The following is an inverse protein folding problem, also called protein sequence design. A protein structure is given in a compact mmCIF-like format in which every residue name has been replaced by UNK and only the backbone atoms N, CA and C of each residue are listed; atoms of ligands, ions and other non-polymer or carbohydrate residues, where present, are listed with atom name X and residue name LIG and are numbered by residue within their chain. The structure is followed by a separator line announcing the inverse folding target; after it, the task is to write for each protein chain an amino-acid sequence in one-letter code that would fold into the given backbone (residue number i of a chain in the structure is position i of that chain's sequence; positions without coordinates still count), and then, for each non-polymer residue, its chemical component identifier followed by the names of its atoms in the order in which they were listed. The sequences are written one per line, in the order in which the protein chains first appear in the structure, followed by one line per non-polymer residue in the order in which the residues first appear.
data_IF_907992380479
#
_entry.id   IF_907992380479
#
_cell.length_a   1.000
_cell.length_b   1.000
_cell.length_c   1.000
_cell.angle_alpha   90.00
_cell.angle_beta   90.00
_cell.angle_gamma   90.00
#
_symmetry.space_group_name_H-M   'P 1'
#
loop_
_entity.id
_entity.type
_entity.pdbx_description
1 polymer ?
#
# COMPACT_ATOMS: atom_id res chain seq x y z
N UNK A 1 0.67 -15.03 26.80
CA UNK A 1 0.61 -14.70 25.54
C UNK A 1 2.58 -14.41 25.10
N UNK A 2 3.07 -15.61 24.55
CA UNK A 2 4.15 -15.72 24.14
C UNK A 2 4.50 -14.50 23.01
N UNK A 3 4.98 -13.30 23.57
CA UNK A 3 5.86 -12.27 22.21
C UNK A 3 6.23 -13.22 21.30
N UNK A 4 5.46 -12.85 20.45
CA UNK A 4 6.34 -12.96 18.58
C UNK A 4 7.01 -12.04 18.53
N UNK A 5 7.51 -11.38 18.39
CA UNK A 5 8.22 -10.01 18.50
C UNK A 5 9.79 -9.97 18.20
N UNK A 6 10.31 -11.11 18.73
CA UNK A 6 11.78 -11.40 18.77
C UNK A 6 12.10 -12.85 18.39
N UNK A 7 12.40 -13.58 17.35
CA UNK A 7 12.49 -14.55 16.67
C UNK A 7 14.25 -14.50 17.14
N UNK A 8 14.65 -14.62 18.19
CA UNK A 8 16.28 -14.80 18.37
C UNK A 8 16.98 -15.73 17.32
N UNK A 9 17.92 -15.15 16.61
CA UNK A 9 18.82 -16.49 15.93
C UNK A 9 19.37 -17.48 16.85
N UNK A 10 18.76 -18.60 17.13
CA UNK A 10 19.41 -19.54 17.86
C UNK A 10 20.57 -20.08 16.60
N UNK A 11 21.60 -19.73 16.52
CA UNK A 11 22.67 -20.83 15.70
C UNK A 11 22.69 -22.36 16.36
N UNK A 12 22.01 -23.11 15.34
CA UNK A 12 22.50 -24.15 15.49
C UNK A 12 23.94 -24.84 15.11
N UNK A 13 24.72 -24.58 16.34
CA UNK A 13 26.12 -24.67 15.86
C UNK A 13 26.49 -26.40 15.80
N UNK A 14 25.63 -27.37 16.37
CA UNK A 14 26.01 -28.64 16.59
C UNK A 14 25.42 -29.69 15.30
N UNK A 15 25.10 -29.14 14.48
CA UNK A 15 24.78 -29.85 13.25
C UNK A 15 25.49 -29.32 12.09
N UNK A 16 26.57 -30.43 11.53
CA UNK A 16 27.23 -29.70 10.27
C UNK A 16 26.32 -29.86 8.94
N UNK A 17 26.44 -28.80 8.58
CA UNK A 17 25.50 -28.66 7.42
C UNK A 17 24.14 -27.76 7.37
N UNK A 18 23.85 -27.39 8.56
CA UNK A 18 22.59 -26.32 8.87
C UNK A 18 22.89 -25.19 9.28
N UNK A 19 22.54 -24.01 8.46
CA UNK A 19 22.72 -22.30 8.57
C UNK A 19 21.49 -22.13 8.71
N UNK A 20 21.53 -21.00 9.94
CA UNK A 20 20.08 -20.09 10.20
C UNK A 20 19.06 -19.84 9.51
N UNK A 21 18.03 -20.15 10.04
CA UNK A 21 17.00 -19.59 9.69
C UNK A 21 16.52 -18.16 10.10
N UNK A 22 16.57 -17.18 9.07
CA UNK A 22 16.54 -15.80 10.11
C UNK A 22 15.07 -15.32 10.13
N UNK A 23 15.17 -14.85 10.99
CA UNK A 23 13.48 -14.21 11.42
C UNK A 23 13.38 -12.99 11.53
N UNK A 24 12.12 -12.72 11.18
CA UNK A 24 11.92 -11.19 10.34
C UNK A 24 10.81 -10.95 11.24
N UNK A 25 11.01 -10.01 11.67
CA UNK A 25 9.95 -9.19 12.73
C UNK A 25 9.04 -7.88 12.09
N UNK A 26 7.59 -8.14 11.54
CA UNK A 26 6.89 -7.12 11.12
C UNK A 26 6.02 -6.60 11.86
N UNK A 27 6.11 -5.18 12.37
CA UNK A 27 5.62 -4.19 13.03
C UNK A 27 4.16 -4.31 12.83
N UNK A 28 3.72 -4.93 11.54
CA UNK A 28 2.48 -4.91 11.11
C UNK A 28 1.40 -5.22 11.92
N UNK A 29 1.36 -5.66 12.99
CA UNK A 29 0.43 -6.87 14.08
C UNK A 29 0.27 -5.34 15.05
N UNK A 30 1.15 -4.44 15.04
CA UNK A 30 0.91 -3.41 16.40
C UNK A 30 0.60 -1.80 16.15
N UNK A 31 0.22 -2.10 14.96
CA UNK A 31 -0.47 -0.78 14.29
C UNK A 31 -1.81 -0.79 14.93
N UNK A 32 -2.69 -1.76 15.23
CA UNK A 32 -4.15 -1.87 15.72
C UNK A 32 -4.44 -2.94 16.96
N UNK A 33 -3.08 -2.87 17.29
CA UNK A 33 -3.41 -2.43 19.18
C UNK A 33 -4.03 -2.24 19.56
N UNK A 34 -5.37 -2.88 20.19
CA UNK A 34 -6.58 -2.35 20.85
C UNK A 34 -5.88 -0.96 22.29
N UNK A 35 -6.45 -0.33 22.12
CA UNK A 35 -6.33 0.97 23.00
C UNK A 35 -6.21 0.67 24.21
N UNK A 36 -5.60 0.11 24.81
CA UNK A 36 -5.91 0.69 26.42
C UNK A 36 -6.17 2.15 26.49
N UNK A 37 -7.06 1.78 28.22
CA UNK A 37 -8.00 3.38 28.11
C UNK A 37 -6.91 4.52 27.44
N UNK A 38 -7.11 5.53 26.18
CA UNK A 38 -6.24 6.06 25.55
C UNK A 38 -6.20 7.32 26.76
N UNK A 39 -5.65 8.35 27.61
CA UNK A 39 -5.74 9.21 27.83
C UNK A 39 -5.22 10.53 27.23
N UNK A 40 -6.24 11.86 27.06
CA UNK A 40 -5.80 12.61 26.85
C UNK A 40 -3.95 13.30 26.72
N UNK A 41 -3.83 13.64 25.90
CA UNK A 41 -2.53 14.37 26.12
C UNK A 41 -2.50 15.82 25.79
N UNK A 42 -1.12 16.61 26.39
CA UNK A 42 -1.20 17.99 26.17
C UNK A 42 -0.57 18.62 25.51
N UNK A 43 -0.65 20.00 25.03
CA UNK A 43 0.15 20.69 24.23
C UNK A 43 0.39 21.67 24.86
N UNK A 44 -0.47 22.06 25.56
CA UNK A 44 -0.32 23.24 26.38
C UNK A 44 -1.94 23.13 27.92
N UNK A 45 -1.19 24.02 28.85
CA UNK A 45 -2.27 23.74 29.98
C UNK A 45 -4.02 23.97 29.42
N UNK A 46 -3.89 24.73 27.86
CA UNK A 46 -5.17 25.04 27.97
C UNK A 46 -5.77 24.11 26.19
N UNK A 47 -4.88 23.66 25.81
CA UNK A 47 -5.24 22.79 24.85
C UNK A 47 -4.32 20.78 25.13
N UNK A 48 -5.85 19.86 25.24
CA UNK A 48 -5.59 19.13 24.74
C UNK A 48 -5.91 18.02 23.48
N UNK A 49 -5.66 16.98 23.15
CA UNK A 49 -6.09 15.73 22.42
C UNK A 49 -5.86 15.00 22.78
N UNK A 50 -6.93 13.98 21.70
CA UNK A 50 -6.43 12.25 22.03
C UNK A 50 -5.62 11.68 20.90
N UNK A 51 -5.10 10.73 21.32
CA UNK A 51 -3.96 10.55 20.66
C UNK A 51 -4.38 9.36 19.73
N UNK A 52 -3.40 9.80 18.39
CA UNK A 52 -4.52 8.27 17.77
C UNK A 52 -2.75 7.15 17.32
N UNK A 53 -3.83 5.99 18.15
CA UNK A 53 -3.22 4.75 18.60
C UNK A 53 -2.25 5.43 20.08
N UNK A 54 -1.16 4.19 20.53
CA UNK A 54 -1.29 4.20 21.52
C UNK A 54 -0.04 5.54 21.71
N UNK A 55 0.62 5.42 20.65
CA UNK A 55 2.19 6.62 20.50
C UNK A 55 1.93 7.96 19.97
N UNK A 56 0.45 7.61 19.54
CA UNK A 56 0.07 8.98 18.51
C UNK A 56 1.02 8.90 16.55
N UNK A 57 1.49 7.77 16.47
CA UNK A 57 1.92 7.40 15.85
C UNK A 57 1.01 6.80 14.74
N UNK A 58 0.32 5.88 14.62
CA UNK A 58 -0.74 5.25 14.25
C UNK A 58 -1.29 5.64 12.05
N UNK A 59 -1.61 6.93 12.05
CA UNK A 59 -1.68 7.27 10.64
C UNK A 59 -0.55 7.22 9.83
N UNK A 60 0.63 7.70 10.44
CA UNK A 60 2.24 7.68 9.45
C UNK A 60 2.20 5.80 9.40
N UNK A 61 1.94 4.98 10.40
CA UNK A 61 2.23 3.50 10.59
C UNK A 61 1.38 3.09 9.43
N UNK A 62 0.18 3.43 9.09
CA UNK A 62 -0.98 3.23 7.85
C UNK A 62 -0.33 3.63 6.53
N UNK A 63 -0.10 4.76 6.67
CA UNK A 63 0.79 5.57 5.12
C UNK A 63 1.80 4.64 4.98
N UNK A 64 2.86 4.42 5.65
CA UNK A 64 3.75 3.69 5.70
C UNK A 64 3.92 2.48 5.10
N UNK A 65 2.84 1.36 5.96
CA UNK A 65 2.54 0.21 5.49
C UNK A 65 1.85 0.25 3.74
N UNK A 66 1.30 1.17 3.75
CA UNK A 66 0.56 0.98 2.08
C UNK A 66 1.67 1.52 1.10
N UNK A 67 2.23 2.01 1.32
CA UNK A 67 3.23 2.66 0.83
C UNK A 67 4.28 2.13 0.66
N UNK A 68 5.16 1.22 1.62
CA UNK A 68 5.76 0.24 1.37
C UNK A 68 5.38 -1.54 0.38
N UNK A 69 3.92 -1.34 0.61
CA UNK A 69 3.47 -2.72 -0.35
C UNK A 69 2.42 -2.61 -2.24
N UNK A 70 3.30 -2.87 -2.87
CA UNK A 70 3.03 -2.83 -4.55
C UNK A 70 1.28 -3.36 -4.72
N UNK A 71 0.52 -4.14 -3.86
CA UNK A 71 -0.54 -4.65 -3.92
C UNK A 71 -1.74 -3.26 -3.01
N UNK A 72 -1.15 -3.20 -1.65
CA UNK A 72 -1.55 -2.36 -0.90
C UNK A 72 -1.79 -0.87 -1.61
N UNK A 73 -0.73 -0.29 -2.15
CA UNK A 73 -0.87 0.92 -2.58
C UNK A 73 -1.64 1.61 -4.14
N UNK A 74 -1.33 0.12 -4.87
CA UNK A 74 -2.19 0.00 -6.15
C UNK A 74 -3.83 -0.52 -5.53
N UNK A 75 -4.41 -1.10 -4.60
CA UNK A 75 -5.84 -1.15 -4.05
C UNK A 75 -6.08 -0.01 -3.39
N UNK A 76 -5.43 0.49 -2.62
CA UNK A 76 -5.52 2.14 -2.18
C UNK A 76 -6.22 2.82 -3.13
N UNK A 77 -5.13 3.57 -3.84
CA UNK A 77 -5.33 4.37 -4.79
C UNK A 77 -6.47 3.93 -5.91
N UNK A 78 -6.86 2.58 -6.24
CA UNK A 78 -8.20 2.22 -6.94
C UNK A 78 -9.25 2.84 -6.06
N UNK A 79 -9.51 2.17 -4.46
CA UNK A 79 -10.38 2.88 -4.01
C UNK A 79 -10.65 4.27 -3.52
N UNK A 80 -9.70 4.91 -3.85
CA UNK A 80 -9.73 6.45 -3.42
C UNK A 80 -9.93 7.32 -4.95
N UNK A 81 -9.67 6.70 -6.51
CA UNK A 81 -9.99 6.82 -7.72
C UNK A 81 -11.74 6.59 -8.09
N UNK A 82 -11.85 5.00 -7.46
CA UNK A 82 -13.38 4.51 -7.40
C UNK A 82 -14.29 5.69 -6.43
N UNK A 83 -14.03 6.10 -5.48
CA UNK A 83 -14.82 6.94 -4.60
C UNK A 83 -14.89 8.22 -5.44
N UNK A 84 -13.80 8.88 -5.65
CA UNK A 84 -13.77 10.21 -6.81
C UNK A 84 -15.01 9.95 -7.83
N UNK A 85 -14.99 9.01 -8.20
CA UNK A 85 -15.64 8.60 -9.70
C UNK A 85 -15.56 9.43 -10.29
N UNK A 86 -16.44 9.57 -11.23
CA UNK A 86 -16.60 11.61 -12.20
C UNK A 86 -16.50 12.64 -11.34
N UNK A 87 -16.08 12.81 -10.12
CA UNK A 87 -15.68 14.21 -9.27
C UNK A 87 -16.85 14.77 -8.96
N UNK A 88 -16.83 15.49 -7.59
CA UNK A 88 -17.93 16.24 -7.40
C UNK A 88 -18.38 17.66 -8.37
N UNK A 89 -19.67 17.25 -8.07
CA UNK A 89 -20.65 18.18 -8.68
C UNK A 89 -21.89 19.07 -7.96
N UNK A 90 -21.95 20.32 -8.40
CA UNK A 90 -23.45 20.56 -7.88
C UNK A 90 -24.20 20.51 -9.08
N UNK A 91 -24.65 19.48 -8.98
CA UNK A 91 -26.24 19.79 -9.97
C UNK A 91 -27.19 20.56 -9.42
N UNK A 92 -28.15 21.10 -10.54
CA UNK A 92 -29.02 22.51 -10.43
C UNK A 92 -30.01 21.66 -11.30
N UNK A 93 -31.26 21.83 -10.71
CA UNK A 93 -32.37 21.33 -10.92
C UNK A 93 -33.37 22.60 -11.83
N UNK A 94 -34.45 22.40 -12.55
CA UNK A 94 -34.95 23.80 -13.42
C UNK A 94 -35.39 24.77 -12.95
N UNK A 95 -35.75 24.34 -11.57
CA UNK A 95 -36.17 25.57 -10.66
C UNK A 95 -34.91 27.00 -9.26
N UNK A 96 -33.73 26.12 -10.17
CA UNK A 96 -32.63 26.83 -9.78
C UNK A 96 -32.28 28.56 -10.85
N UNK A 97 -32.49 29.62 -10.10
CA UNK A 97 -32.09 31.04 -10.71
C UNK A 97 -30.96 30.71 -11.24
N UNK A 98 -30.55 31.20 -12.65
CA UNK A 98 -29.32 31.01 -13.25
C UNK A 98 -28.53 32.45 -12.07
N UNK A 99 -28.25 32.59 -11.54
CA UNK A 99 -27.51 33.78 -10.59
C UNK A 99 -26.87 32.69 -9.67
N UNK A 100 -27.58 31.67 -9.01
CA UNK A 100 -27.94 30.34 -8.40
C UNK A 100 -26.22 29.59 -9.19
N UNK A 101 -26.43 29.22 -10.10
CA UNK A 101 -25.82 28.61 -11.30
C UNK A 101 -24.16 29.15 -11.20
N UNK A 102 -24.00 30.71 -11.50
CA UNK A 102 -23.21 31.56 -12.04
C UNK A 102 -21.98 31.88 -10.56
N UNK A 103 -22.71 31.45 -9.66
CA UNK A 103 -22.09 31.70 -8.13
C UNK A 103 -21.73 29.92 -7.31
N UNK A 104 -22.45 28.98 -8.00
CA UNK A 104 -22.06 27.63 -7.96
C UNK A 104 -20.45 27.64 -8.83
N UNK A 105 -20.31 27.93 -10.05
CA UNK A 105 -19.79 27.65 -11.12
C UNK A 105 -18.58 28.51 -10.50
N UNK A 106 -18.57 30.02 -9.94
CA UNK A 106 -17.03 30.52 -8.97
C UNK A 106 -16.72 30.01 -8.26
N UNK A 107 -17.78 29.68 -7.55
CA UNK A 107 -17.04 28.59 -5.95
C UNK A 107 -16.40 27.31 -6.61
N UNK A 108 -16.78 26.44 -7.03
CA UNK A 108 -15.90 25.59 -8.02
C UNK A 108 -15.12 25.77 -8.17
N UNK A 109 -14.64 26.98 -8.80
CA UNK A 109 -13.41 27.54 -9.94
C UNK A 109 -12.59 28.41 -8.62
N UNK A 110 -12.42 29.10 -7.39
CA UNK A 110 -12.44 29.65 -6.66
C UNK A 110 -11.63 28.28 -5.65
N UNK A 111 -12.47 27.34 -5.24
CA UNK A 111 -11.99 26.28 -4.78
C UNK A 111 -10.91 25.09 -5.08
N UNK A 112 -10.88 24.79 -6.43
CA UNK A 112 -10.32 23.77 -6.98
C UNK A 112 -10.72 22.90 -6.53
N UNK A 113 -12.26 22.81 -6.76
CA UNK A 113 -12.89 21.45 -6.14
C UNK A 113 -12.90 20.54 -6.84
N UNK A 114 -12.07 19.78 -7.94
CA UNK A 114 -11.28 18.65 -8.00
C UNK A 114 -9.85 18.32 -7.26
N UNK A 115 -9.26 19.00 -6.86
CA UNK A 115 -7.84 18.34 -6.25
C UNK A 115 -8.96 18.52 -4.45
N UNK A 116 -9.47 19.19 -4.24
CA UNK A 116 -10.10 19.71 -2.93
C UNK A 116 -10.86 18.03 -2.91
N UNK A 117 -11.63 17.72 -3.55
CA UNK A 117 -12.55 16.49 -3.54
C UNK A 117 -11.86 14.81 -3.68
N UNK A 118 -10.43 14.95 -4.73
CA UNK A 118 -9.80 13.93 -4.69
C UNK A 118 -8.85 13.78 -3.43
N UNK A 119 -8.40 14.90 -2.58
CA UNK A 119 -8.26 14.59 -1.57
C UNK A 119 -8.38 14.01 -0.41
N UNK A 120 -10.19 15.03 -0.38
CA UNK A 120 -11.13 13.87 0.67
C UNK A 120 -11.24 12.81 0.21
N UNK A 121 -11.48 12.46 -0.65
CA UNK A 121 -11.31 10.51 -1.09
C UNK A 121 -10.27 9.99 -0.40
N UNK A 122 -9.04 10.30 -1.19
CA UNK A 122 -7.66 9.67 -0.36
C UNK A 122 -8.07 9.47 1.24
N UNK A 123 -8.35 10.69 1.90
CA UNK A 123 -8.05 10.63 3.31
C UNK A 123 -9.13 9.80 3.89
N UNK A 124 -10.13 9.77 2.81
CA UNK A 124 -11.81 8.95 3.55
C UNK A 124 -11.06 7.15 3.65
N UNK A 125 -10.50 6.83 2.29
CA UNK A 125 -10.30 5.55 2.00
C UNK A 125 -9.37 5.08 2.93
N UNK A 126 -7.94 6.27 3.29
CA UNK A 126 -7.26 5.90 4.00
C UNK A 126 -7.75 5.40 5.87
N UNK A 127 -8.26 5.77 5.95
CA UNK A 127 -8.82 6.56 7.45
C UNK A 127 -9.96 6.42 8.11
N UNK A 128 -10.72 5.80 7.61
CA UNK A 128 -12.65 6.23 7.19
C UNK A 128 -12.91 7.44 7.40
N UNK A 129 -12.16 8.51 7.61
CA UNK A 129 -12.68 9.77 7.72
C UNK A 129 -11.98 11.25 7.05
N UNK A 130 -12.59 11.89 6.69
CA UNK A 130 -11.62 13.12 6.34
C UNK A 130 -12.24 14.30 7.06
N UNK A 131 -11.89 15.54 6.88
CA UNK A 131 -11.92 16.89 7.87
C UNK A 131 -11.77 18.01 6.39
N UNK A 132 -13.16 18.57 6.50
CA UNK A 132 -13.25 20.00 5.44
C UNK A 132 -13.21 20.77 6.68
N UNK A 133 -12.53 22.16 5.78
CA UNK A 133 -12.56 23.27 6.97
C UNK A 133 -13.69 24.23 5.77
N UNK A 134 -14.80 24.69 6.18
CA UNK A 134 -15.41 26.12 5.59
C UNK A 134 -15.29 27.16 6.27
N UNK A 135 -14.93 27.96 5.45
CA UNK A 135 -14.51 29.47 6.31
C UNK A 135 -15.96 30.87 5.33
N UNK A 136 -16.37 31.43 6.06
CA UNK A 136 -17.26 32.29 6.00
C UNK A 136 -16.21 33.44 5.44
N UNK A 137 -17.51 34.01 4.60
CA UNK A 137 -16.93 35.65 4.47
C UNK A 137 -16.82 36.40 5.76
N UNK A 138 -16.42 38.03 5.72
CA UNK A 138 -16.49 38.83 6.80
C UNK A 138 -17.59 39.33 7.44
N UNK A 139 -18.50 39.26 6.35
CA UNK A 139 -19.74 39.44 6.71
C UNK A 139 -20.78 38.14 7.87
N UNK A 140 -20.09 37.03 7.48
CA UNK A 140 -20.52 35.91 8.01
C UNK A 140 -21.83 35.39 7.41
N UNK A 141 -22.39 35.30 6.29
CA UNK A 141 -23.42 35.34 5.45
C UNK A 141 -23.73 34.14 4.39
N UNK A 142 -21.77 34.15 4.08
CA UNK A 142 -21.74 33.15 2.84
C UNK A 142 -20.27 31.85 3.53
N UNK A 143 -20.51 30.87 3.05
CA UNK A 143 -19.30 30.48 2.85
C UNK A 143 -18.88 30.56 1.71
N UNK A 144 -17.55 31.03 1.86
CA UNK A 144 -16.44 31.77 0.41
C UNK A 144 -15.25 30.71 -0.03
N UNK A 145 -14.91 29.88 0.87
CA UNK A 145 -14.00 28.63 1.08
C UNK A 145 -14.12 27.59 1.62
N UNK A 146 -14.03 26.23 1.32
CA UNK A 146 -13.79 24.78 1.19
C UNK A 146 -12.69 24.20 1.70
N UNK A 147 -11.54 23.78 2.20
CA UNK A 147 -9.85 23.26 2.41
C UNK A 147 -10.09 21.87 2.75
N UNK A 148 -9.69 21.25 2.73
CA UNK A 148 -9.12 19.82 3.37
C UNK A 148 -7.92 20.38 4.39
N UNK A 149 -7.88 19.45 5.15
CA UNK A 149 -7.40 19.39 6.36
C UNK A 149 -6.47 17.53 6.41
N UNK A 150 -5.42 17.49 5.52
CA UNK A 150 -4.95 15.83 5.47
C UNK A 150 -5.71 15.40 7.26
N UNK A 151 -5.49 14.19 6.66
CA UNK A 151 -6.45 13.61 8.42
C UNK A 151 -5.45 12.71 9.07
N UNK A 152 -4.39 12.59 8.57
CA UNK A 152 -3.07 12.12 9.18
C UNK A 152 -2.63 13.19 10.22
N UNK A 153 -2.32 14.52 9.86
CA UNK A 153 -2.29 15.32 10.90
C UNK A 153 -3.07 16.11 11.73
N UNK A 154 -4.62 15.82 11.65
CA UNK A 154 -5.77 16.02 12.25
C UNK A 154 -5.52 15.08 13.79
N UNK A 155 -5.84 15.93 14.99
CA UNK A 155 -6.09 15.20 15.98
C UNK A 155 -7.13 15.75 16.81
N UNK A 156 -8.29 15.06 17.43
CA UNK A 156 -9.41 15.75 17.89
C UNK A 156 -9.27 16.21 19.47
N UNK A 157 -9.89 16.69 19.90
CA UNK A 157 -9.60 17.60 21.27
C UNK A 157 -10.51 16.24 21.96
N UNK A 158 -10.31 16.28 23.34
CA UNK A 158 -11.78 15.60 23.97
C UNK A 158 -13.16 15.43 24.24
N UNK A 159 -13.72 15.11 24.40
CA UNK A 159 -15.20 14.71 24.09
C UNK A 159 -15.47 15.38 25.54
N UNK A 160 -16.46 16.51 25.69
CA UNK A 160 -17.05 17.37 26.41
C UNK A 160 -18.20 16.24 27.64
N UNK A 161 -18.48 16.64 28.40
CA UNK A 161 -19.51 15.63 29.09
C UNK A 161 -20.85 15.32 28.52
N UNK A 162 -21.07 15.85 27.49
CA UNK A 162 -22.57 15.37 26.67
C UNK A 162 -21.78 14.73 25.31
N UNK A 163 -20.39 14.09 25.65
CA UNK A 163 -19.63 13.29 24.23
C UNK A 163 -20.05 14.00 23.30
N UNK A 164 -20.26 15.36 22.99
CA UNK A 164 -19.27 16.08 21.62
C UNK A 164 -17.53 16.37 21.89
N UNK A 165 -17.31 16.28 20.35
CA UNK A 165 -15.98 16.61 20.19
C UNK A 165 -15.83 18.21 20.04
N UNK A 166 -15.11 19.35 20.49
CA UNK A 166 -15.84 20.74 20.76
C UNK A 166 -14.67 21.58 19.54
N UNK A 167 -13.25 20.95 18.91
CA UNK A 167 -12.62 21.13 18.03
C UNK A 167 -11.42 20.13 18.00
N UNK A 168 -10.92 20.70 16.44
CA UNK A 168 -9.89 19.66 16.11
C UNK A 168 -8.65 20.85 16.18
N UNK A 169 -7.50 19.49 16.04
CA UNK A 169 -5.59 20.11 15.94
C UNK A 169 -5.42 19.78 15.18
N UNK A 170 -4.60 20.64 14.03
CA UNK A 170 -4.07 21.02 13.33
C UNK A 170 -2.34 21.06 13.37
N UNK A 171 -1.75 19.75 12.67
CA UNK A 171 -0.48 20.06 13.47
C UNK A 171 0.76 19.20 12.53
N UNK A 172 1.73 19.07 12.44
CA UNK A 172 2.39 18.23 12.11
C UNK A 172 3.35 17.29 13.39
N UNK A 173 2.23 15.98 13.63
CA UNK A 173 2.79 14.78 14.78
C UNK A 173 3.60 14.28 14.69
N UNK A 174 4.27 14.34 13.94
CA UNK A 174 5.34 13.12 13.58
C UNK A 174 6.90 13.01 14.42
N UNK A 175 6.77 14.57 15.00
CA UNK A 175 7.25 15.03 16.07
C UNK A 175 6.69 15.79 17.60
N UNK A 176 7.73 15.79 18.78
CA UNK A 176 6.96 17.05 19.58
C UNK A 176 6.83 18.40 18.84
N UNK A 177 5.37 18.12 19.03
CA UNK A 177 4.89 19.60 18.74
C UNK A 177 4.88 21.14 19.57
N UNK A 178 4.99 21.95 19.28
CA UNK A 178 4.80 23.70 20.26
C UNK A 178 3.65 23.56 20.42
N UNK A 179 2.73 24.24 21.49
CA UNK A 179 1.52 24.84 21.30
C UNK A 179 1.52 26.21 19.99
N UNK A 180 2.47 26.89 19.83
CA UNK A 180 2.47 28.07 19.04
C UNK A 180 1.99 27.47 17.56
N UNK A 181 2.46 25.90 17.20
CA UNK A 181 2.26 25.34 15.76
C UNK A 181 1.56 24.76 15.67
N UNK A 182 -0.04 24.76 16.65
CA UNK A 182 -1.24 24.01 16.98
C UNK A 182 -2.05 24.32 16.16
N UNK A 183 -2.75 24.55 15.00
CA UNK A 183 -3.77 25.65 14.32
C UNK A 183 -4.85 24.56 14.96
N UNK A 184 -6.12 25.46 16.01
CA UNK A 184 -7.00 24.77 16.70
C UNK A 184 -8.37 25.20 16.23
N UNK A 185 -9.43 24.56 15.66
CA UNK A 185 -10.34 25.01 15.22
C UNK A 185 -11.52 24.16 15.12
N UNK A 186 -12.34 25.02 15.61
CA UNK A 186 -13.95 24.45 16.16
C UNK A 186 -14.60 23.66 15.40
N UNK A 187 -14.70 22.29 15.59
CA UNK A 187 -15.59 21.42 15.11
C UNK A 187 -17.01 21.37 14.92
N UNK A 188 -17.48 21.12 13.83
CA UNK A 188 -18.85 21.42 14.20
C UNK A 188 -19.41 20.17 14.59
N UNK A 189 -20.74 19.79 15.50
CA UNK A 189 -21.25 18.89 16.14
C UNK A 189 -22.14 17.93 15.23
N UNK A 190 -21.59 16.80 14.77
CA UNK A 190 -22.13 16.05 13.63
C UNK A 190 -23.38 15.49 13.87
N UNK A 191 -23.99 15.88 14.88
CA UNK A 191 -25.65 15.47 15.00
C UNK A 191 -26.23 16.75 14.59
N UNK A 192 -25.61 17.87 15.29
CA UNK A 192 -26.62 19.09 14.74
C UNK A 192 -26.13 20.09 14.13
N UNK A 193 -25.46 19.97 12.79
CA UNK A 193 -24.12 20.62 12.33
C UNK A 193 -24.62 21.95 12.09
N UNK A 194 -26.00 22.11 11.59
CA UNK A 194 -26.71 23.30 10.96
C UNK A 194 -26.83 24.34 12.09
N UNK A 195 -27.60 23.94 13.55
CA UNK A 195 -27.72 24.55 14.32
C UNK A 195 -26.60 25.25 15.36
N UNK A 196 -25.64 24.30 15.28
CA UNK A 196 -24.34 24.25 15.85
C UNK A 196 -23.25 25.68 15.11
N UNK A 197 -23.45 25.41 13.32
CA UNK A 197 -23.42 26.41 12.77
C UNK A 197 -23.59 27.96 12.61
N UNK A 198 -25.06 28.04 13.19
CA UNK A 198 -25.88 29.10 12.93
C UNK A 198 -25.00 29.95 14.31
N UNK A 199 -25.31 28.93 15.33
CA UNK A 199 -25.21 29.35 17.01
C UNK A 199 -23.24 29.84 17.22
N UNK A 200 -22.50 29.17 16.36
CA UNK A 200 -20.90 29.56 16.15
C UNK A 200 -20.61 30.64 15.87
N UNK A 201 -21.42 31.28 14.32
CA UNK A 201 -21.74 32.77 13.48
C UNK A 201 -22.17 33.39 14.41
N UNK A 202 -23.01 33.66 15.27
CA UNK A 202 -23.16 34.46 16.27
C UNK A 202 -22.14 34.76 17.66
N UNK A 203 -21.44 33.74 17.48
CA UNK A 203 -20.08 34.55 18.64
C UNK A 203 -19.02 34.85 17.46
N UNK A 204 -19.41 35.05 16.53
CA UNK A 204 -18.21 35.76 15.90
C UNK A 204 -17.60 34.99 15.10
N UNK A 205 -17.23 33.56 15.31
CA UNK A 205 -16.70 33.00 14.66
C UNK A 205 -16.56 32.75 12.97
N UNK A 206 -15.71 32.44 12.30
CA UNK A 206 -15.96 32.60 10.53
C UNK A 206 -15.20 31.05 10.03
N UNK A 207 -14.40 30.12 10.88
CA UNK A 207 -13.77 29.30 10.52
C UNK A 207 -14.22 27.86 11.56
N UNK A 208 -14.56 26.83 10.68
CA UNK A 208 -15.14 25.38 11.18
C UNK A 208 -14.76 24.25 10.35
N UNK A 209 -14.43 23.27 11.29
CA UNK A 209 -14.70 22.02 10.60
C UNK A 209 -15.36 21.28 10.72
N UNK A 210 -15.65 20.66 9.89
CA UNK A 210 -16.33 19.32 9.39
C UNK A 210 -15.55 18.22 9.62
N UNK A 211 -16.60 17.08 9.94
CA UNK A 211 -16.27 15.54 9.98
C UNK A 211 -16.85 14.69 9.16
N UNK A 212 -16.69 13.92 8.15
CA UNK A 212 -17.05 12.83 7.40
C UNK A 212 -16.29 11.77 8.07
N UNK A 213 -16.99 10.52 8.57
CA UNK A 213 -16.58 9.83 9.40
C UNK A 213 -17.38 8.63 9.00
N UNK A 214 -16.84 7.09 8.76
CA UNK A 214 -17.40 6.18 8.58
C UNK A 214 -17.89 5.63 10.02
N UNK A 215 -18.99 5.37 10.44
CA UNK A 215 -19.57 4.71 11.93
C UNK A 215 -18.72 3.41 11.79
N UNK A 216 -17.91 3.58 12.85
CA UNK A 216 -16.74 2.28 13.66
C UNK A 216 -17.46 2.03 14.72
N UNK A 217 -18.03 0.54 15.48
CA UNK A 217 -18.23 0.29 16.50
C UNK A 217 -16.38 0.24 17.20
N UNK A 218 -17.19 0.74 18.79
CA UNK A 218 -16.49 0.71 19.55
C UNK A 218 -15.02 1.72 19.15
N UNK A 219 -15.13 2.74 18.23
CA UNK A 219 -14.61 4.06 18.17
C UNK A 219 -15.10 5.74 18.40
N UNK A 220 -14.64 6.15 19.31
CA UNK A 220 -15.33 7.40 19.19
C UNK A 220 -14.85 8.75 18.67
N UNK A 221 -13.09 8.62 18.46
CA UNK A 221 -12.55 9.39 17.75
C UNK A 221 -12.08 9.18 16.38
N UNK A 222 -11.41 8.48 16.16
CA UNK A 222 -10.33 7.76 14.79
C UNK A 222 -11.01 6.26 14.62
N UNK A 223 -12.03 5.74 13.24
CA UNK A 223 -12.29 5.19 12.62
C UNK A 223 -11.73 4.13 12.83
N UNK A 224 -11.80 2.85 12.96
CA UNK A 224 -11.11 1.78 12.12
C UNK A 224 -10.96 1.54 10.79
N UNK A 225 -9.58 1.84 10.08
CA UNK A 225 -9.81 1.68 8.69
C UNK A 225 -10.72 0.03 8.11
N UNK A 226 -11.19 0.17 7.28
CA UNK A 226 -12.00 -1.53 6.61
C UNK A 226 -11.02 -2.48 6.33
N UNK A 227 -9.98 -2.20 6.06
CA UNK A 227 -8.82 -2.78 5.81
C UNK A 227 -7.89 -3.87 7.14
N UNK A 228 -8.48 -2.85 7.93
CA UNK A 228 -7.33 -3.17 9.41
C UNK A 228 -7.66 -4.57 9.90
N UNK A 229 -8.61 -5.42 9.15
CA UNK A 229 -8.35 -6.96 9.82
C UNK A 229 -6.80 -7.56 8.70
N UNK A 230 -6.44 -6.95 7.64
CA UNK A 230 -5.29 -7.26 6.48
C UNK A 230 -4.12 -7.45 7.59
N UNK A 231 -3.81 -6.56 8.40
CA UNK A 231 -2.77 -6.40 9.56
C UNK A 231 -2.84 -6.79 10.40
N UNK A 232 -4.14 -7.46 11.22
CA UNK A 232 -4.25 -8.25 12.42
C UNK A 232 -4.55 -9.83 11.71
N UNK A 233 -4.12 -10.20 10.38
CA UNK A 233 -4.02 -11.09 10.09
C UNK A 233 -3.10 -11.51 9.47
N UNK A 234 -2.50 -12.77 9.10
CA UNK A 234 -1.43 -13.41 8.41
C UNK A 234 -0.93 -13.29 7.12
N UNK A 235 -1.91 -12.77 6.04
CA UNK A 235 -1.68 -12.36 5.00
C UNK A 235 -0.92 -11.96 4.75
N UNK A 236 -1.07 -10.64 4.72
CA UNK A 236 0.30 -9.60 4.54
C UNK A 236 1.46 -10.15 5.35
N UNK A 237 2.11 -10.29 6.25
CA UNK A 237 3.28 -10.92 6.94
C UNK A 237 3.55 -12.42 6.01
N UNK A 238 2.77 -12.98 5.21
CA UNK A 238 2.97 -14.29 4.45
C UNK A 238 3.66 -13.62 3.43
N UNK A 239 2.87 -13.11 2.57
CA UNK A 239 3.55 -12.40 1.48
C UNK A 239 5.03 -11.50 1.25
N UNK A 240 4.95 -10.54 2.60
CA UNK A 240 6.47 -10.15 3.10
C UNK A 240 7.80 -11.02 2.97
N UNK A 241 7.11 -12.36 3.88
CA UNK A 241 8.01 -13.23 3.89
C UNK A 241 8.69 -14.18 2.87
N UNK A 242 7.53 -14.39 2.17
CA UNK A 242 7.86 -15.23 0.61
C UNK A 242 9.09 -13.79 -0.02
N UNK A 243 8.76 -12.66 -0.51
CA UNK A 243 9.66 -11.49 -0.46
C UNK A 243 11.25 -11.52 -0.43
N UNK A 244 10.93 -11.56 1.02
CA UNK A 244 12.60 -11.48 1.57
C UNK A 244 12.91 -12.99 1.65
N UNK A 245 12.34 -14.31 1.79
CA UNK A 245 12.86 -15.39 1.09
C UNK A 245 13.44 -15.57 -0.35
N UNK A 246 12.86 -15.47 -1.18
CA UNK A 246 13.06 -14.89 -2.43
C UNK A 246 14.34 -14.17 -2.70
N UNK A 247 14.62 -13.21 -2.13
CA UNK A 247 15.01 -11.89 -1.96
C UNK A 247 16.68 -12.58 -1.39
N UNK A 248 16.86 -13.72 -0.27
CA UNK A 248 17.36 -13.99 0.25
C UNK A 248 18.24 -15.03 -0.83
N UNK A 249 17.16 -15.92 -1.07
CA UNK A 249 17.80 -17.22 -2.12
C UNK A 249 18.43 -16.42 -3.52
N UNK A 250 17.74 -15.48 -3.89
CA UNK A 250 18.20 -14.94 -5.17
C UNK A 250 20.13 -14.45 -4.75
N UNK A 251 20.36 -13.79 -3.40
CA UNK A 251 21.43 -13.19 -3.13
C UNK A 251 22.35 -14.47 -2.81
N UNK A 252 21.99 -15.65 -2.66
CA UNK A 252 22.74 -16.51 -1.71
C UNK A 252 22.86 -17.89 -2.37
N UNK A 253 22.31 -17.69 -3.81
CA UNK A 253 22.22 -18.43 -4.87
C UNK A 253 22.52 -18.36 -5.71
N UNK A 254 24.06 -18.07 -5.81
CA UNK A 254 24.77 -18.54 -7.18
C UNK A 254 24.97 -19.61 -6.82
N UNK A 255 24.15 -20.62 -7.94
CA UNK A 255 23.62 -22.43 -7.76
C UNK A 255 25.13 -23.24 -8.06
N UNK A 256 25.75 -23.81 -7.76
CA UNK A 256 27.12 -24.43 -7.85
C UNK A 256 26.50 -25.51 -8.85
N UNK A 257 26.67 -24.78 -10.23
CA UNK A 257 25.73 -25.33 -11.69
C UNK A 257 26.93 -26.17 -11.92
N UNK A 258 28.34 -26.55 -11.56
CA UNK A 258 28.93 -28.10 -11.85
C UNK A 258 29.41 -28.43 -10.56
N UNK A 259 29.92 -29.87 -9.96
CA UNK A 259 30.75 -30.20 -8.97
C UNK A 259 31.75 -31.24 -10.18
N UNK A 260 32.68 -30.66 -9.48
CA UNK A 260 33.87 -31.10 -10.49
C UNK A 260 34.68 -32.34 -9.58
N UNK A 261 34.57 -33.30 -10.20
CA UNK A 261 35.48 -34.05 -9.38
C UNK A 261 36.99 -35.12 -9.88
N UNK A 262 38.42 -34.27 -9.48
CA UNK A 262 39.30 -34.64 -9.80
C UNK A 262 40.24 -35.54 -9.12
N UNK A 263 40.57 -36.61 -10.37
CA UNK A 263 41.41 -38.20 -9.76
C UNK A 263 42.96 -37.21 -8.95
N UNK A 264 43.37 -37.84 -8.15
CA UNK A 264 44.54 -37.49 -7.46
C UNK A 264 45.68 -38.09 -8.42
N UNK A 265 45.47 -39.43 -9.30
CA UNK A 265 46.23 -39.48 -9.91
C UNK A 265 46.32 -38.31 -11.44
N UNK A 266 45.26 -37.79 -11.54
CA UNK A 266 45.77 -36.58 -12.47
C UNK A 266 46.71 -35.67 -12.43
N UNK A 267 46.80 -35.20 -11.08
CA UNK A 267 47.93 -34.40 -10.47
C UNK A 267 49.10 -35.15 -10.62
N UNK A 268 49.53 -36.15 -9.92
CA UNK A 268 50.40 -36.55 -10.27
C UNK A 268 51.19 -37.26 -11.79
N UNK A 269 50.06 -37.03 -12.66
CA UNK A 269 50.80 -37.93 -14.12
C UNK A 269 51.06 -36.03 -14.27
N UNK A 270 50.34 -35.64 -14.14
CA UNK A 270 50.79 -33.45 -14.80
C UNK A 270 52.06 -33.74 -14.19
N UNK A 271 52.61 -33.82 -13.02
CA UNK A 271 53.58 -33.55 -12.02
C UNK A 271 54.98 -33.90 -12.47
N UNK A 272 54.92 -35.09 -12.88
CA UNK A 272 55.36 -36.17 -13.78
C UNK A 272 56.03 -35.50 -15.45
N UNK A 273 54.83 -35.54 -16.39
CA UNK A 273 54.98 -35.01 -17.38
C UNK A 273 55.85 -33.61 -17.48
N UNK A 274 55.69 -32.52 -16.75
CA UNK A 274 56.15 -31.71 -16.52
C UNK A 274 57.70 -31.29 -15.75
N UNK A 275 58.58 -32.56 -14.96
CA UNK A 275 59.20 -32.77 -14.11
C UNK A 275 58.64 -31.55 -13.07
N UNK A 276 57.43 -31.22 -12.79
CA UNK A 276 57.53 -30.74 -11.13
C UNK A 276 58.01 -31.33 -9.78
N UNK A 277 59.08 -31.22 -9.00
CA UNK A 277 58.87 -31.52 -8.01
C UNK A 277 59.13 -30.66 -6.31
N UNK A 278 58.85 -29.18 -7.17
CA UNK A 278 58.66 -28.43 -6.20
C UNK A 278 57.08 -28.14 -5.44
N UNK A 279 56.94 -28.28 -3.93
CA UNK A 279 55.60 -28.50 -3.29
C UNK A 279 55.11 -26.79 -3.97
N UNK A 280 55.59 -25.81 -3.57
CA UNK A 280 55.21 -24.54 -4.24
C UNK A 280 54.68 -24.86 -5.67
N UNK A 281 55.42 -24.40 -6.53
CA UNK A 281 54.95 -24.93 -8.13
C UNK A 281 53.76 -26.29 -8.27
N UNK A 282 53.81 -27.21 -7.77
CA UNK A 282 52.90 -28.00 -7.63
C UNK A 282 51.31 -26.69 -7.24
N UNK A 283 51.24 -26.71 -6.12
CA UNK A 283 50.10 -25.79 -6.02
C UNK A 283 49.42 -24.73 -6.99
N UNK A 284 50.99 -24.13 -7.19
CA UNK A 284 50.74 -23.11 -8.57
C UNK A 284 50.26 -23.83 -9.66
N UNK A 285 50.85 -24.78 -10.63
CA UNK A 285 50.20 -25.36 -11.25
C UNK A 285 48.40 -25.97 -11.37
N UNK A 286 48.39 -26.39 -10.20
CA UNK A 286 47.05 -26.82 -9.49
C UNK A 286 45.80 -25.80 -9.65
N UNK A 287 45.97 -24.72 -9.38
CA UNK A 287 45.43 -23.06 -9.31
C UNK A 287 44.86 -22.87 -10.46
N UNK A 288 46.37 -23.36 -11.56
CA UNK A 288 46.60 -22.65 -12.96
C UNK A 288 45.29 -23.83 -13.72
N UNK A 289 45.14 -24.65 -13.30
CA UNK A 289 44.62 -25.85 -13.63
C UNK A 289 42.96 -25.69 -13.62
N UNK A 290 42.92 -25.43 -12.39
CA UNK A 290 41.84 -25.17 -11.70
C UNK A 290 41.23 -23.82 -12.64
N UNK A 291 41.46 -22.57 -12.63
CA UNK A 291 41.17 -21.80 -12.94
C UNK A 291 41.09 -21.90 -14.50
N UNK A 292 41.79 -22.46 -15.23
CA UNK A 292 41.39 -22.97 -17.01
C UNK A 292 40.18 -23.59 -17.09
N UNK A 293 39.96 -24.53 -15.75
CA UNK A 293 38.50 -25.01 -15.91
C UNK A 293 37.43 -24.32 -15.66
N UNK A 294 37.48 -23.46 -15.02
CA UNK A 294 35.94 -22.48 -14.17
C UNK A 294 36.32 -21.66 -15.83
N UNK A 295 37.59 -21.11 -15.58
CA UNK A 295 37.02 -19.89 -16.71
C UNK A 295 36.63 -20.95 -18.30
N UNK A 296 36.85 -21.79 -18.50
CA UNK A 296 36.20 -23.13 -20.00
C UNK A 296 34.71 -22.70 -19.43
N UNK A 297 34.29 -23.36 -18.45
CA UNK A 297 33.01 -23.24 -17.71
C UNK A 297 32.03 -22.29 -17.53
N UNK A 298 32.40 -21.33 -17.10
CA UNK A 298 31.93 -20.32 -16.44
C UNK A 298 31.70 -18.96 -17.90
N UNK A 299 32.75 -19.16 -18.59
CA UNK A 299 33.36 -18.05 -19.54
C UNK A 299 31.71 -17.82 -21.00
N UNK A 300 31.76 -16.54 -20.95
CA UNK A 300 30.17 -16.41 -22.24
C UNK A 300 30.80 -16.43 -23.52
N UNK A 301 31.95 -16.83 -24.01
CA UNK A 301 32.67 -16.78 -25.28
C UNK A 301 32.37 -18.61 -25.45
N UNK A 302 32.26 -19.38 -23.94
CA UNK A 302 32.81 -20.87 -24.46
C UNK A 302 31.39 -21.52 -24.47
N UNK A 303 30.08 -20.94 -24.43
CA UNK A 303 28.59 -21.38 -24.43
C UNK A 303 28.90 -21.85 -26.30
N UNK A 304 28.61 -23.39 -25.62
CA UNK A 304 28.13 -24.83 -26.53
C UNK A 304 29.94 -25.11 -27.30
N UNK A 305 30.77 -25.01 -26.79
CA UNK A 305 32.43 -25.39 -26.96
C UNK A 305 32.24 -26.90 -26.11
N UNK A 306 32.91 -28.06 -26.80
CA UNK A 306 33.02 -28.88 -26.25
C UNK A 306 34.37 -29.37 -25.76
N UNK A 307 34.23 -30.04 -24.07
CA UNK A 307 34.90 -30.82 -23.64
C UNK A 307 36.05 -32.20 -23.60
N UNK A 308 36.89 -32.08 -23.76
CA UNK A 308 36.95 -33.71 -24.18
C UNK A 308 37.99 -34.00 -22.43
N UNK A 309 37.63 -35.34 -22.30
CA UNK A 309 38.00 -35.82 -21.37
C UNK A 309 38.51 -37.44 -21.55
N UNK A 310 39.50 -37.82 -21.01
CA UNK A 310 40.22 -39.17 -21.55
C UNK A 310 39.74 -40.05 -20.11
N UNK A 311 39.44 -40.80 -20.65
CA UNK A 311 39.30 -42.38 -19.58
C UNK A 311 40.24 -43.76 -19.99
N UNK A 312 40.58 -44.36 -18.61
CA UNK A 312 40.98 -45.74 -18.68
C UNK A 312 40.27 -46.46 -18.47
N UNK A 313 40.61 -48.02 -18.28
CA UNK A 313 39.87 -49.28 -18.27
C UNK A 313 40.96 -49.76 -16.98
N UNK A 314 40.18 -49.69 -16.13
CA UNK A 314 41.27 -50.95 -15.31
C UNK A 314 41.72 -52.14 -15.30
N UNK A 315 42.68 -52.80 -15.34
CA UNK A 315 42.80 -54.70 -15.09
C UNK A 315 41.39 -55.34 -15.22
N UNK A 316 40.69 -54.42 -14.22
CA UNK A 316 39.71 -54.96 -13.65
C UNK A 316 38.34 -54.46 -13.97
N UNK A 317 38.05 -54.03 -15.37
CA UNK A 317 37.14 -53.65 -16.00
C UNK A 317 36.22 -52.35 -15.85
N UNK A 318 36.73 -52.12 -15.14
CA UNK A 318 35.73 -50.52 -13.71
C UNK A 318 36.87 -49.30 -14.79
N UNK A 319 36.11 -48.60 -15.47
CA UNK A 319 36.17 -47.09 -16.23
C UNK A 319 36.86 -46.28 -14.86
N UNK A 320 38.19 -45.82 -15.10
CA UNK A 320 38.17 -44.59 -14.68
C UNK A 320 38.53 -43.57 -15.07
N UNK A 321 37.65 -42.92 -14.34
CA UNK A 321 37.69 -40.76 -15.20
C UNK A 321 39.15 -39.82 -14.37
N UNK A 322 39.68 -39.57 -14.98
CA UNK A 322 40.42 -38.66 -14.13
C UNK A 322 39.82 -36.92 -14.18
N UNK A 323 39.04 -36.75 -14.79
CA UNK A 323 38.16 -35.59 -14.80
C UNK A 323 36.42 -35.69 -14.80
N UNK A 324 35.78 -35.72 -13.56
CA UNK A 324 34.49 -36.02 -13.71
C UNK A 324 33.32 -34.55 -13.52
N UNK A 325 32.84 -34.01 -14.16
CA UNK A 325 32.13 -32.55 -14.47
C UNK A 325 30.87 -33.31 -14.18
N UNK A 326 29.75 -32.85 -12.86
CA UNK A 326 28.60 -33.12 -12.52
C UNK A 326 28.01 -32.07 -12.40
N UNK A 327 27.13 -31.72 -13.65
CA UNK A 327 26.24 -30.85 -13.82
C UNK A 327 24.57 -30.78 -12.15
N UNK A 328 25.12 -29.67 -11.19
CA UNK A 328 24.27 -30.22 -10.28
C UNK A 328 22.78 -29.47 -11.14
N UNK A 329 21.80 -30.35 -10.99
CA UNK A 329 20.80 -30.05 -11.20
C UNK A 329 20.34 -28.94 -9.49
N UNK A 330 19.98 -28.07 -10.03
CA UNK A 330 19.36 -26.90 -8.76
C UNK A 330 18.01 -27.65 -8.83
N UNK A 331 17.65 -28.73 -7.29
CA UNK A 331 16.41 -28.83 -7.49
C UNK A 331 15.31 -27.71 -7.57
N UNK A 332 14.16 -27.50 -8.25
CA UNK A 332 12.83 -27.12 -8.37
C UNK A 332 12.23 -26.77 -7.26
N UNK A 333 12.86 -27.09 -6.19
CA UNK A 333 12.39 -27.18 -4.90
C UNK A 333 12.69 -25.80 -4.46
N UNK A 334 11.86 -24.44 -4.94
CA UNK A 334 12.05 -23.22 -4.27
C UNK A 334 10.30 -23.22 -3.74
N UNK A 335 9.44 -24.34 -3.43
CA UNK A 335 8.15 -24.48 -2.53
C UNK A 335 7.29 -24.09 -4.23
N UNK A 336 5.91 -24.00 -3.35
CA UNK A 336 4.85 -23.79 -4.20
C UNK A 336 4.96 -21.98 -3.93
N UNK A 337 5.79 -21.30 -3.65
CA UNK A 337 5.87 -19.99 -3.46
C UNK A 337 5.31 -19.04 -4.49
N UNK A 338 5.55 -19.62 -6.16
CA UNK A 338 4.49 -18.91 -6.71
C UNK A 338 2.64 -19.60 -6.51
N UNK A 339 2.14 -20.01 -5.71
CA UNK A 339 0.83 -20.57 -5.42
C UNK A 339 0.81 -19.48 -4.21
N UNK A 340 1.44 -19.81 -3.01
CA UNK A 340 1.05 -18.71 -1.81
C UNK A 340 0.91 -17.76 -1.99
N UNK A 341 2.34 -16.74 -3.14
CA UNK A 341 1.98 -15.38 -3.08
C UNK A 341 0.72 -15.20 -4.03
N UNK A 342 0.21 -15.68 -4.73
CA UNK A 342 -1.27 -15.89 -5.50
C UNK A 342 -2.11 -15.65 -4.40
N UNK A 343 -2.09 -16.57 -3.48
CA UNK A 343 -3.25 -16.74 -2.40
C UNK A 343 -3.25 -15.23 -1.47
N UNK A 344 -2.15 -15.11 -1.28
CA UNK A 344 -1.53 -14.10 -0.03
C UNK A 344 -2.20 -12.44 -1.16
N UNK A 345 -1.80 -12.10 -2.10
CA UNK A 345 -1.95 -11.08 -2.95
C UNK A 345 -3.67 -11.24 -3.18
N UNK A 346 -4.15 -12.46 -3.43
CA UNK A 346 -5.65 -12.19 -3.68
C UNK A 346 -6.21 -11.84 -2.32
N UNK A 347 -5.91 -12.58 -0.94
CA UNK A 347 -6.30 -12.21 0.06
C UNK A 347 -6.55 -11.09 0.29
N UNK A 348 -5.34 -10.08 0.44
CA UNK A 348 -4.89 -8.66 0.00
C UNK A 348 -6.10 -7.71 -0.59
N UNK A 349 -6.36 -8.50 -1.76
CA UNK A 349 -7.06 -7.45 -3.15
C UNK A 349 -8.90 -7.57 -2.09
N UNK A 350 -9.13 -8.94 -1.44
CA UNK A 350 -10.34 -9.56 -0.72
C UNK A 350 -10.05 -8.41 0.03
N UNK A 351 -9.69 -8.37 1.06
CA UNK A 351 -9.43 -7.59 2.34
C UNK A 351 -10.11 -6.24 2.11
N UNK A 352 -8.84 -5.63 0.72
CA UNK A 352 -9.41 -4.18 0.23
C UNK A 352 -10.14 -3.76 -0.37
N UNK A 353 -11.13 -4.97 -0.94
CA UNK A 353 -12.69 -4.94 -1.20
C UNK A 353 -12.18 -4.36 -2.82
N UNK A 354 -11.69 -4.87 -3.63
CA UNK A 354 -10.91 -4.73 -4.84
C UNK A 354 -10.43 -6.13 -5.84
N UNK A 355 -11.35 -6.38 -7.02
CA UNK A 355 -11.18 -7.43 -7.33
C UNK A 355 -9.93 -7.21 -8.27
N UNK A 356 -9.03 -8.38 -8.51
CA UNK A 356 -7.75 -8.34 -9.03
C UNK A 356 -8.24 -7.91 -10.46
N UNK A 357 -9.29 -8.19 -11.43
CA UNK A 357 -9.48 -7.77 -12.74
C UNK A 357 -9.67 -6.46 -13.14
N UNK A 358 -10.09 -5.62 -12.22
CA UNK A 358 -10.14 -4.26 -12.11
C UNK A 358 -8.58 -3.37 -12.19
N UNK A 359 -7.43 -4.36 -11.22
CA UNK A 359 -6.47 -3.46 -10.89
C UNK A 359 -5.27 -4.00 -11.86
N UNK A 360 -5.63 -4.96 -12.70
CA UNK A 360 -4.59 -6.03 -13.24
C UNK A 360 -4.35 -7.12 -13.06
N UNK A 361 -3.27 -7.67 -13.68
CA UNK A 361 -3.26 -9.01 -13.14
C UNK A 361 -2.26 -9.64 -11.88
N UNK A 362 -3.10 -10.71 -11.19
CA UNK A 362 -2.06 -11.36 -10.21
C UNK A 362 -0.83 -11.50 -10.23
N UNK A 363 0.36 -11.46 -9.77
CA UNK A 363 1.26 -12.35 -10.06
C UNK A 363 1.73 -13.63 -10.29
N UNK A 364 2.05 -14.10 -11.34
CA UNK A 364 1.94 -15.64 -11.27
C UNK A 364 0.74 -16.63 -12.02
N UNK A 365 -0.54 -15.72 -12.34
CA UNK A 365 -1.32 -16.33 -12.81
C UNK A 365 -2.26 -15.63 -14.39
N UNK A 366 -1.88 -16.57 -15.03
CA UNK A 366 -2.09 -16.11 -16.62
C UNK A 366 -3.47 -15.94 -16.51
N UNK A 367 -3.85 -14.63 -17.17
CA UNK A 367 -5.48 -13.87 -16.96
C UNK A 367 -6.32 -14.68 -17.19
N UNK A 368 -6.98 -14.63 -15.73
CA UNK A 368 -8.53 -15.33 -15.29
C UNK A 368 -9.56 -14.44 -16.44
N UNK A 369 -10.32 -15.17 -17.15
CA UNK A 369 -11.48 -14.30 -18.33
C UNK A 369 -11.28 -12.80 -17.69
N UNK A 370 -10.71 -12.59 -19.13
CA UNK A 370 -10.73 -11.02 -19.09
C UNK A 370 -12.18 -10.48 -20.62
N UNK A 371 -13.48 -10.95 -19.96
CA UNK A 371 -14.30 -10.39 -20.71
C UNK A 371 -14.76 -9.35 -20.44
N UNK A 372 -14.71 -8.41 -21.22
CA UNK A 372 -15.39 -6.79 -21.31
C UNK A 372 -16.55 -6.58 -20.57
N UNK A 373 -17.72 -7.76 -20.71
CA UNK A 373 -18.96 -7.52 -19.39
C UNK A 373 -18.08 -7.77 -18.17
N UNK A 374 -17.51 -8.54 -17.54
CA UNK A 374 -17.01 -8.84 -16.61
C UNK A 374 -16.54 -7.75 -15.77
N UNK A 375 -15.55 -6.87 -16.28
CA UNK A 375 -15.46 -5.69 -16.00
C UNK A 375 -16.21 -4.49 -16.00
N UNK A 376 -17.28 -4.44 -16.99
CA UNK A 376 -18.22 -3.67 -16.19
C UNK A 376 -19.23 -3.35 -15.10
N UNK A 377 -19.31 -4.86 -15.25
CA UNK A 377 -20.39 -5.17 -13.87
C UNK A 377 -19.33 -5.49 -12.99
N UNK A 378 -18.46 -5.40 -12.26
CA UNK A 378 -17.32 -5.55 -11.45
C UNK A 378 -17.36 -3.71 -11.32
N UNK A 379 -17.07 -3.09 -12.20
CA UNK A 379 -16.67 -1.69 -11.92
C UNK A 379 -18.00 -1.17 -11.85
N UNK A 380 -19.44 -1.40 -12.30
CA UNK A 380 -20.64 -1.09 -11.79
C UNK A 380 -21.27 -0.90 -10.17
N UNK A 381 -20.69 -2.56 -10.10
CA UNK A 381 -20.74 -2.45 -8.54
C UNK A 381 -19.74 -1.81 -7.74
N UNK A 382 -18.52 -1.59 -7.82
CA UNK A 382 -17.85 -1.09 -7.43
C UNK A 382 -18.17 0.39 -7.01
N UNK A 383 -18.79 1.10 -8.47
CA UNK A 383 -19.02 2.26 -8.03
C UNK A 383 -20.51 2.05 -7.10
N UNK A 384 -21.29 1.40 -7.26
CA UNK A 384 -22.45 1.13 -6.28
C UNK A 384 -22.51 1.52 -4.68
N UNK A 385 -21.16 0.78 -4.53
CA UNK A 385 -20.57 0.17 -3.00
C UNK A 385 -20.20 1.56 -2.88
N UNK A 386 -19.67 3.15 -3.65
CA UNK A 386 -19.60 4.21 -3.19
C UNK A 386 -20.70 5.16 -2.26
N UNK A 387 -22.01 4.33 -2.45
CA UNK A 387 -23.18 5.42 -2.40
C UNK A 387 -23.07 6.07 -0.92
N UNK A 388 -22.59 4.28 0.06
CA UNK A 388 -23.01 5.25 1.79
C UNK A 388 -21.61 6.33 1.81
N UNK A 389 -20.57 6.10 1.22
CA UNK A 389 -19.13 6.70 1.72
C UNK A 389 -19.88 8.35 0.98
N UNK A 390 -20.32 8.49 -0.41
CA UNK A 390 -20.72 9.93 -0.71
C UNK A 390 -22.18 10.57 -0.06
N UNK A 391 -22.56 9.47 0.32
CA UNK A 391 -24.01 10.56 1.86
C UNK A 391 -22.98 11.40 2.52
N UNK A 392 -22.09 10.48 3.17
CA UNK A 392 -21.02 11.01 4.65
C UNK A 392 -20.34 11.97 3.63
N UNK A 393 -19.56 12.34 2.53
CA UNK A 393 -18.88 13.35 2.39
C UNK A 393 -19.32 14.17 1.80
N UNK A 394 -21.25 14.14 1.06
CA UNK A 394 -22.00 14.91 1.02
C UNK A 394 -22.48 16.08 1.51
N UNK A 395 -22.31 15.59 3.35
CA UNK A 395 -23.14 16.32 4.30
C UNK A 395 -22.40 17.88 4.54
N UNK A 396 -21.27 17.61 4.06
CA UNK A 396 -20.28 19.01 4.34
C UNK A 396 -21.29 20.07 3.20
N UNK A 397 -21.02 19.78 1.91
CA UNK A 397 -21.73 20.32 0.64
C UNK A 397 -22.95 20.19 0.88
N UNK A 398 -24.13 19.65 1.31
CA UNK A 398 -25.17 20.06 1.84
C UNK A 398 -25.19 21.27 2.77
N UNK A 399 -24.74 21.02 3.63
CA UNK A 399 -24.14 22.50 4.26
C UNK A 399 -23.90 23.94 3.90
N UNK A 400 -23.07 23.91 3.28
CA UNK A 400 -22.60 25.15 2.00
C UNK A 400 -23.41 25.34 1.68
N UNK A 401 -24.13 24.25 0.63
CA UNK A 401 -25.63 24.95 -0.28
C UNK A 401 -26.75 25.21 0.32
N UNK A 402 -26.81 24.78 1.87
CA UNK A 402 -28.41 25.35 2.47
C UNK A 402 -27.41 26.66 2.95
N UNK A 403 -26.42 27.06 3.60
CA UNK A 403 -25.98 28.47 4.40
C UNK A 403 -25.83 29.17 3.02
N UNK A 404 -25.53 28.69 2.04
CA UNK A 404 -25.27 29.84 0.87
C UNK A 404 -26.73 30.38 0.49
N UNK A 405 -27.74 29.53 0.43
CA UNK A 405 -28.99 29.87 -0.29
C UNK A 405 -29.21 29.23 -1.24
N UNK A 406 -28.12 28.33 -2.22
CA UNK A 406 -28.03 27.92 -3.32
C UNK A 406 -29.35 26.66 -3.70
N UNK A 407 -30.84 27.45 -3.43
CA UNK A 407 -31.81 26.71 -3.40
C UNK A 407 -31.94 26.09 -5.32
N UNK A 408 -32.19 25.03 -4.73
CA UNK A 408 -32.30 23.97 -6.44
C UNK A 408 -31.06 23.19 -6.64
N UNK A 409 -30.14 23.81 -5.77
CA UNK A 409 -28.27 22.73 -6.04
C UNK A 409 -28.58 21.93 -5.05
N UNK A 410 -28.03 20.94 -5.22
CA UNK A 410 -27.60 19.80 -4.62
C UNK A 410 -26.15 18.71 -5.18
N UNK A 411 -25.41 18.19 -4.00
CA UNK A 411 -24.29 17.68 -4.56
C UNK A 411 -24.28 15.71 -4.84
N UNK A 412 -23.45 15.70 -5.92
CA UNK A 412 -23.44 14.73 -6.49
C UNK A 412 -22.24 14.20 -7.36
N UNK A 413 -22.18 13.15 -7.63
CA UNK A 413 -21.02 12.16 -8.14
C UNK A 413 -21.82 11.81 -8.99
N UNK A 414 -21.94 12.18 -10.67
CA UNK A 414 -22.31 11.30 -11.33
C UNK A 414 -21.88 9.52 -12.11
N UNK A 415 -23.09 9.21 -12.03
CA UNK A 415 -22.71 7.54 -12.24
C UNK A 415 -21.98 7.18 -13.61
N UNK A 416 -20.98 6.63 -14.09
CA UNK A 416 -20.01 6.48 -15.30
C UNK A 416 -20.20 5.51 -15.82
N UNK A 417 -21.55 5.39 -16.42
CA UNK A 417 -21.82 4.04 -17.36
C UNK A 417 -20.97 3.24 -18.46
N UNK A 418 -20.29 2.85 -18.40
CA UNK A 418 -19.02 1.69 -19.43
C UNK A 418 -19.93 1.35 -20.87
N UNK A 419 -20.04 1.89 -21.61
CA UNK A 419 -20.66 0.89 -22.81
C UNK A 419 -19.81 0.36 -23.84
N UNK A 420 -20.16 -0.86 -24.52
CA UNK A 420 -19.57 -1.12 -25.63
C UNK A 420 -20.31 -0.64 -26.84
N UNK A 421 -18.99 -0.83 -27.76
CA UNK A 421 -19.54 -0.88 -29.13
C UNK A 421 -20.41 -1.33 -29.59
N UNK A 422 -20.74 -2.33 -29.63
CA UNK A 422 -21.86 -3.60 -29.84
C UNK A 422 -23.26 -2.99 -29.44
N UNK A 423 -23.40 -2.63 -28.37
CA UNK A 423 -24.30 -1.73 -27.84
C UNK A 423 -25.29 -0.36 -28.03
N UNK A 424 -23.50 0.39 -28.53
CA UNK A 424 -23.73 1.68 -29.67
C UNK A 424 -23.05 1.47 -30.88
N UNK A 425 -24.51 1.39 -31.67
CA UNK A 425 -23.94 0.56 -32.88
C UNK A 425 -23.83 1.91 -34.03
N UNK A 426 -23.95 3.26 -33.45
CA UNK A 426 -24.12 4.92 -33.78
C UNK A 426 -22.82 5.74 -32.98
N UNK A 427 -22.18 4.58 -32.71
CA UNK A 427 -21.11 5.35 -31.87
C UNK A 427 -20.04 5.79 -33.17
N UNK A 428 -19.87 7.19 -33.87
CA UNK A 428 -18.98 8.12 -34.41
C UNK A 428 -17.42 7.74 -33.38
N UNK A 429 -17.01 7.24 -34.41
CA UNK A 429 -15.72 7.80 -33.55
C UNK A 429 -15.31 9.09 -33.72
N UNK A 430 -14.77 10.09 -32.60
CA UNK A 430 -14.76 11.49 -32.87
C UNK A 430 -13.56 10.95 -33.54
N UNK A 431 -12.88 11.34 -34.93
CA UNK A 431 -11.64 11.73 -35.15
C UNK A 431 -10.86 12.89 -34.90
N UNK A 432 -10.24 13.12 -34.18
CA UNK A 432 -9.36 14.16 -33.66
C UNK A 432 -8.24 14.95 -35.21
N UNK A 433 -9.27 15.17 -35.89
CA UNK A 433 -9.15 16.14 -36.71
C UNK A 433 -10.32 17.36 -36.81
N UNK A 434 -9.56 18.38 -36.20
CA UNK A 434 -9.61 19.87 -35.97
C UNK A 434 -9.07 20.49 -35.12
#
# INVERSE_FOLDING_TARGET
MTDFNSLQITSVNDLPGYHAAAAFTTKSSEVFKEAEEISPRHVSDKVSYMPWGADDQMPYDIINLIESDETLSTCQMFNAEVCYGSGLVYQTDEMCKRNVVNEVEEFFLDNDMASYFLGVCQDFKHFGFAVSVIILNEQGNKVVRVLRKEACYVRFAPANKEGVIPQVLYANWRNSVRAEQVEVIPLLNPQSPWTDLQAQVKKDKRKFAVVSRVPTPDSTYYPIPYYASLFKGKWYNIKQLIGVAKEAKLKNSAPIKYHIEIAKSFWSNIFKAEGITDRVKQQERVNEEKDNIINFLTGMENSGKVLFSEFYVSPNGEEQHDVVINKIETDKEGGDWATDIIEAVNMMCFTMRVHSNLVGSVPGKSQTNNSGSDKRELYTIAQALQKPYHDLLFNVHRLIIRFNRWNGAYPDCPFIQLTTLDENKDAKQVSTEE
#
